data_IF_179932178025
#
_entry.id   IF_179932178025
#
_cell.length_a   1.000
_cell.length_b   1.000
_cell.length_c   1.000
_cell.angle_alpha   90.00
_cell.angle_beta   90.00
_cell.angle_gamma   90.00
#
_symmetry.space_group_name_H-M   'P 1'
#
loop_
_entity.id
_entity.type
_entity.pdbx_description
1 polymer ?
#
# COMPACT_ATOMS: atom_id res chain seq x y z
N UNK A 1 -18.04 -5.12 -23.33
CA UNK A 1 -17.83 -3.29 -22.89
C UNK A 1 -17.79 -3.44 -21.27
N UNK A 2 -16.65 -3.25 -21.14
CA UNK A 2 -16.63 -2.63 -19.59
C UNK A 2 -16.86 -1.15 -19.14
N UNK A 3 -17.68 -0.48 -19.02
CA UNK A 3 -17.97 0.71 -18.43
C UNK A 3 -16.92 1.44 -17.82
N UNK A 4 -16.87 2.65 -18.60
CA UNK A 4 -15.44 3.75 -17.41
C UNK A 4 -15.90 3.84 -16.25
N UNK A 5 -17.68 3.77 -15.70
CA UNK A 5 -18.24 3.99 -14.45
C UNK A 5 -17.12 2.69 -13.44
N UNK A 6 -17.30 1.63 -13.92
CA UNK A 6 -16.88 0.56 -13.21
C UNK A 6 -15.54 0.48 -12.95
N UNK A 7 -14.47 0.98 -13.42
CA UNK A 7 -13.28 1.60 -13.40
C UNK A 7 -13.31 2.61 -11.97
N UNK A 8 -13.53 3.62 -12.85
CA UNK A 8 -14.16 4.75 -11.62
C UNK A 8 -14.11 5.00 -9.87
N UNK A 9 -15.33 3.32 -9.84
CA UNK A 9 -15.21 3.04 -8.19
C UNK A 9 -14.44 2.61 -7.71
N UNK A 10 -13.50 1.55 -7.98
CA UNK A 10 -12.79 0.67 -8.06
C UNK A 10 -11.44 1.64 -7.75
N UNK A 11 -10.99 2.64 -8.48
CA UNK A 11 -10.18 3.78 -8.03
C UNK A 11 -10.59 4.83 -6.78
N UNK A 12 -11.55 4.82 -6.61
CA UNK A 12 -12.19 5.70 -5.76
C UNK A 12 -12.10 4.70 -4.68
N UNK A 13 -12.73 3.47 -4.52
CA UNK A 13 -12.26 2.72 -3.38
C UNK A 13 -10.60 2.55 -2.69
N UNK A 14 -10.31 2.78 -3.44
CA UNK A 14 -8.23 2.08 -3.24
C UNK A 14 -8.16 3.58 -2.62
N UNK A 15 -8.50 4.58 -3.43
CA UNK A 15 -7.58 6.18 -2.45
C UNK A 15 -8.68 6.04 -1.08
N UNK A 16 -9.75 5.71 -1.12
CA UNK A 16 -10.92 5.98 0.10
C UNK A 16 -10.20 4.82 1.16
N UNK A 17 -9.30 3.82 0.86
CA UNK A 17 -8.46 2.73 1.97
C UNK A 17 -7.46 3.44 2.23
N UNK A 18 -6.69 4.26 1.71
CA UNK A 18 -4.82 4.83 1.94
C UNK A 18 -5.12 5.53 2.92
N UNK A 19 -5.80 6.23 3.89
CA UNK A 19 -5.80 6.63 5.54
C UNK A 19 -5.57 5.53 6.26
N UNK A 20 -6.58 3.66 6.04
CA UNK A 20 -6.60 2.94 6.81
C UNK A 20 -5.24 2.02 6.47
N UNK A 21 -4.75 2.13 5.61
CA UNK A 21 -3.70 1.49 4.74
C UNK A 21 -2.37 2.45 5.38
N UNK A 22 -2.39 3.47 5.55
CA UNK A 22 -1.90 4.47 6.42
C UNK A 22 -1.51 3.77 8.00
N UNK A 23 -2.57 3.59 7.99
CA UNK A 23 -3.22 3.53 9.85
C UNK A 23 -2.14 2.00 10.18
N UNK A 24 -2.89 1.46 9.40
CA UNK A 24 -2.23 -0.10 9.77
C UNK A 24 -0.61 -0.51 9.72
N UNK A 25 0.19 0.37 8.49
CA UNK A 25 1.03 -0.15 8.39
C UNK A 25 2.10 0.96 9.51
N UNK A 26 1.54 1.98 10.35
CA UNK A 26 2.07 2.40 11.60
C UNK A 26 1.72 1.64 12.86
N UNK A 27 0.37 0.94 12.95
CA UNK A 27 0.15 0.16 14.19
C UNK A 27 1.40 -0.93 13.76
N UNK A 28 1.32 -2.02 12.56
CA UNK A 28 2.18 -2.72 12.68
C UNK A 28 4.04 -2.31 13.00
N UNK A 29 4.35 -1.16 12.63
CA UNK A 29 5.39 -0.74 13.13
C UNK A 29 5.80 -0.88 14.35
N UNK A 30 4.62 -0.28 15.11
CA UNK A 30 4.51 0.22 16.44
C UNK A 30 4.46 -1.53 17.45
N UNK A 31 3.85 -2.55 16.89
CA UNK A 31 3.80 -3.32 17.72
C UNK A 31 4.97 -4.09 17.91
N UNK A 32 5.24 -4.54 19.66
CA UNK A 32 6.21 -5.54 20.21
C UNK A 32 6.24 -7.45 19.26
N UNK A 33 5.37 -7.32 18.64
CA UNK A 33 4.90 -9.09 17.69
C UNK A 33 5.80 -8.95 16.60
N UNK A 34 5.57 -7.61 15.97
CA UNK A 34 6.54 -7.60 14.90
C UNK A 34 8.21 -7.74 14.55
N UNK A 35 8.58 -8.42 14.10
CA UNK A 35 10.17 -8.62 14.17
C UNK A 35 10.53 -7.54 13.29
N UNK A 36 12.17 -7.08 14.16
CA UNK A 36 12.75 -5.38 13.51
C UNK A 36 12.94 -6.05 11.96
N UNK A 37 13.34 -6.87 11.34
CA UNK A 37 13.36 -6.86 9.92
C UNK A 37 12.12 -6.46 9.17
N UNK A 38 10.70 -6.70 9.86
CA UNK A 38 10.15 -6.09 8.96
C UNK A 38 9.46 -4.58 9.42
N UNK A 39 9.97 -4.36 11.17
CA UNK A 39 9.68 -3.36 11.07
C UNK A 39 10.79 -2.10 10.17
N UNK A 40 11.59 -2.79 9.85
CA UNK A 40 12.77 -1.64 8.75
C UNK A 40 11.76 -1.45 7.30
N UNK A 41 11.19 -2.67 7.02
CA UNK A 41 10.74 -3.04 5.66
C UNK A 41 9.44 -1.78 5.59
N UNK A 42 8.64 -1.51 6.88
CA UNK A 42 7.76 -0.97 7.25
C UNK A 42 8.13 0.65 8.01
N UNK A 43 9.04 0.73 7.98
CA UNK A 43 9.68 2.53 8.20
C UNK A 43 10.10 3.04 6.72
N UNK A 44 10.96 2.38 6.25
CA UNK A 44 10.76 2.79 4.93
C UNK A 44 9.50 2.97 3.91
N UNK A 45 8.30 2.26 3.96
CA UNK A 45 7.33 2.57 3.40
C UNK A 45 6.88 3.73 4.38
N UNK A 46 6.51 3.69 5.60
CA UNK A 46 6.31 5.05 5.88
C UNK A 46 6.77 6.39 5.61
N UNK A 47 8.36 5.85 5.64
CA UNK A 47 9.36 6.85 5.35
C UNK A 47 8.74 7.63 4.00
N UNK A 48 8.32 6.80 2.89
CA UNK A 48 8.13 7.39 1.61
C UNK A 48 6.56 8.07 1.69
N UNK A 49 5.59 7.91 2.79
CA UNK A 49 4.85 8.24 2.57
C UNK A 49 4.42 9.82 3.32
N UNK A 50 5.74 9.85 4.36
CA UNK A 50 5.96 10.96 4.86
C UNK A 50 6.79 11.40 4.26
N UNK A 51 7.68 11.45 3.57
CA UNK A 51 8.89 12.01 3.28
C UNK A 51 9.01 13.34 2.81
N UNK A 52 9.62 14.43 3.51
CA UNK A 52 9.25 15.86 2.67
C UNK A 52 9.77 16.12 1.72
N UNK A 53 10.12 15.07 0.95
CA UNK A 53 10.59 15.69 -0.69
C UNK A 53 9.46 14.95 -1.74
N UNK A 54 8.63 13.93 -0.91
CA UNK A 54 7.67 13.84 -1.79
C UNK A 54 6.43 14.27 -1.06
N UNK A 55 6.46 15.09 -0.10
CA UNK A 55 5.32 15.96 0.45
C UNK A 55 5.71 16.96 -0.83
N UNK A 56 5.76 16.88 -2.03
CA UNK A 56 5.51 17.48 -3.48
C UNK A 56 3.86 17.64 -3.04
N UNK A 57 3.40 18.87 -3.71
CA UNK A 57 2.30 19.22 -3.04
C UNK A 57 1.17 18.09 -3.60
N UNK A 58 -0.01 17.49 -2.65
CA UNK A 58 -1.04 17.02 -3.49
C UNK A 58 -1.45 17.77 -4.05
N UNK A 59 -1.34 19.67 -4.15
CA UNK A 59 -1.79 20.59 -4.95
C UNK A 59 -1.33 20.54 -6.57
N UNK A 60 -0.08 20.06 -6.76
CA UNK A 60 0.69 20.06 -7.63
C UNK A 60 0.37 18.81 -8.95
N UNK A 61 0.51 17.70 -8.52
CA UNK A 61 -0.27 16.26 -9.09
C UNK A 61 -1.34 15.29 -9.45
N UNK A 62 -2.34 15.84 -8.25
CA UNK A 62 -3.58 15.31 -8.21
C UNK A 62 -3.84 13.82 -8.00
N UNK A 63 -4.29 12.94 -8.35
CA UNK A 63 -4.52 11.97 -7.83
C UNK A 63 -3.52 10.46 -7.95
N UNK A 64 -2.96 11.36 -9.19
CA UNK A 64 -1.67 10.34 -9.57
C UNK A 64 -0.54 9.80 -8.29
N UNK A 65 -0.07 11.27 -7.33
CA UNK A 65 0.89 10.68 -6.07
C UNK A 65 0.41 9.84 -5.08
N UNK A 66 -0.93 9.28 -5.24
CA UNK A 66 -1.34 8.87 -4.23
C UNK A 66 -1.14 7.13 -4.71
N UNK A 67 -1.54 6.98 -6.31
CA UNK A 67 -1.09 5.42 -6.93
C UNK A 67 0.01 4.68 -6.83
N UNK A 68 1.34 5.62 -6.75
CA UNK A 68 2.59 5.26 -6.03
C UNK A 68 2.74 4.19 -4.70
N UNK A 69 2.17 5.37 -3.97
CA UNK A 69 1.97 5.03 -2.88
C UNK A 69 1.22 3.65 -2.02
N UNK A 70 -0.06 3.93 -2.88
CA UNK A 70 -0.81 3.11 -2.17
C UNK A 70 -0.24 1.62 -2.99
N UNK A 71 0.53 1.18 -4.17
CA UNK A 71 1.26 0.28 -4.68
C UNK A 71 2.37 -0.31 -3.44
N UNK A 72 3.20 0.73 -2.94
CA UNK A 72 4.13 0.56 -1.98
C UNK A 72 3.62 0.18 -0.99
N UNK A 73 2.66 0.25 -0.30
CA UNK A 73 1.80 -0.31 0.81
C UNK A 73 2.03 -1.44 0.66
N UNK A 74 0.78 -1.66 -0.06
CA UNK A 74 -0.06 -3.13 -1.00
C UNK A 74 1.40 -3.96 -0.69
N UNK A 75 2.38 -3.92 -1.53
CA UNK A 75 3.77 -4.43 -1.31
C UNK A 75 4.42 -4.67 -0.15
N UNK A 76 4.91 -3.89 0.64
CA UNK A 76 4.89 -4.06 2.05
C UNK A 76 3.98 -4.73 2.64
N UNK A 77 2.73 -4.75 3.09
CA UNK A 77 1.55 -5.42 3.14
C UNK A 77 1.78 -6.98 3.35
N UNK A 78 1.62 -7.18 1.49
CA UNK A 78 1.82 -8.77 0.81
C UNK A 78 3.16 -8.96 1.44
N UNK A 79 4.10 -8.51 1.01
CA UNK A 79 5.42 -8.97 1.86
C UNK A 79 5.09 -9.86 3.39
N UNK A 80 4.82 -8.76 4.33
CA UNK A 80 4.04 -9.20 5.83
C UNK A 80 3.21 -10.48 5.91
N UNK A 81 2.28 -10.48 5.01
CA UNK A 81 0.95 -11.37 5.12
C UNK A 81 1.28 -12.52 4.92
N UNK A 82 2.88 -12.63 3.83
CA UNK A 82 3.43 -13.70 3.43
C UNK A 82 4.55 -14.24 4.72
N UNK A 83 5.24 -13.38 5.36
CA UNK A 83 6.69 -13.69 5.92
C UNK A 83 5.57 -13.58 7.60
N UNK A 84 4.57 -13.46 7.68
CA UNK A 84 4.17 -13.06 9.36
C UNK A 84 2.98 -13.71 9.57
N UNK A 85 2.34 -14.28 10.52
CA UNK A 85 0.94 -14.44 10.93
C UNK A 85 -0.17 -13.20 10.38
N UNK A 86 -1.23 -13.98 9.55
CA UNK A 86 -1.63 -12.83 8.94
C UNK A 86 -3.10 -11.95 10.06
N UNK A 87 -3.21 -12.68 11.51
CA UNK A 87 -3.88 -12.55 12.10
C UNK A 87 -2.91 -11.21 12.50
N UNK A 88 -1.76 -10.69 12.98
CA UNK A 88 -1.23 -9.92 13.56
C UNK A 88 -1.69 -8.53 12.38
N UNK A 89 -2.09 -8.38 11.32
CA UNK A 89 -2.11 -7.73 9.82
C UNK A 89 -3.60 -7.33 10.44
N UNK A 90 -4.50 -8.20 10.79
CA UNK A 90 -5.73 -8.29 10.45
C UNK A 90 -6.04 -7.29 11.71
N UNK A 91 -5.50 -7.96 13.19
CA UNK A 91 -5.18 -7.25 14.65
C UNK A 91 -5.90 -5.79 14.24
N UNK A 92 -5.03 -5.15 13.77
CA UNK A 92 -4.47 -3.69 13.53
C UNK A 92 -5.49 -3.09 12.26
N UNK A 93 -5.62 -3.73 11.57
CA UNK A 93 -6.91 -3.87 10.41
C UNK A 93 -8.38 -2.59 10.72
N UNK A 94 -8.43 -1.00 10.44
CA UNK A 94 -9.06 -0.65 10.54
C UNK A 94 -10.13 -0.07 9.56
N UNK A 95 -10.05 -0.68 8.72
CA UNK A 95 -11.23 -0.80 6.96
C UNK A 95 -12.12 -1.42 7.39
N UNK A 96 -13.30 -1.28 6.46
CA UNK A 96 -14.57 -2.44 6.41
C UNK A 96 -14.19 -3.19 5.82
N UNK A 97 -13.46 -3.59 5.13
CA UNK A 97 -13.03 -4.25 3.83
C UNK A 97 -12.03 -5.23 4.18
N UNK A 98 -12.00 -7.48 3.67
CA UNK A 98 -11.01 -7.76 3.56
C UNK A 98 -9.81 -7.43 3.45
N UNK A 99 -8.82 -7.08 4.19
CA UNK A 99 -7.66 -6.72 3.89
C UNK A 99 -6.94 -7.37 2.82
N UNK A 100 -6.79 -8.52 3.81
CA UNK A 100 -6.00 -9.70 2.59
C UNK A 100 -6.32 -9.33 1.03
N UNK A 101 -7.51 -8.92 0.76
CA UNK A 101 -8.23 -9.19 -0.37
C UNK A 101 -8.19 -7.83 -1.19
N UNK A 102 -8.01 -6.72 -0.33
CA UNK A 102 -7.71 -5.25 -1.00
C UNK A 102 -6.27 -5.23 -1.41
N UNK A 103 -5.84 -5.88 -0.61
CA UNK A 103 -3.88 -6.10 -0.77
C UNK A 103 -3.68 -6.77 -2.23
N UNK A 104 -4.34 -7.39 -2.35
CA UNK A 104 -4.00 -8.27 -3.68
C UNK A 104 -4.84 -7.26 -4.86
N UNK A 105 -6.06 -7.17 -4.77
CA UNK A 105 -6.45 -6.55 -5.73
C UNK A 105 -5.91 -5.11 -6.32
N UNK A 106 -5.26 -4.45 -5.26
CA UNK A 106 -4.39 -3.53 -5.31
C UNK A 106 -2.83 -3.61 -6.40
N UNK A 107 -2.43 -5.05 -5.92
CA UNK A 107 -1.21 -5.61 -6.05
C UNK A 107 -1.55 -5.93 -7.97
N UNK A 108 -2.66 -6.48 -8.12
CA UNK A 108 -3.15 -6.72 -9.35
C UNK A 108 -3.34 -6.06 -10.54
N UNK A 109 -3.52 -4.79 -9.74
CA UNK A 109 -4.16 -3.43 -10.62
C UNK A 109 -2.75 -2.78 -10.54
N UNK A 110 -1.89 -3.04 -9.81
CA UNK A 110 -0.93 -2.06 -9.73
C UNK A 110 -0.05 -1.82 -11.76
N UNK A 111 0.16 -2.30 -12.34
CA UNK A 111 0.48 -2.22 -13.35
C UNK A 111 0.02 -1.18 -14.46
N UNK A 112 -1.36 -1.20 -14.21
CA UNK A 112 -2.72 -0.55 -15.01
C UNK A 112 -1.97 1.11 -14.22
N UNK A 113 -2.26 1.27 -12.57
CA UNK A 113 -2.32 2.13 -11.74
C UNK A 113 -1.27 3.01 -11.77
N UNK A 114 0.31 2.27 -12.06
CA UNK A 114 1.63 3.40 -12.23
C UNK A 114 2.42 2.91 -13.45
N UNK A 115 2.00 2.04 -14.52
CA UNK A 115 3.02 1.47 -15.12
C UNK A 115 4.16 0.85 -14.78
N UNK A 116 4.23 -0.47 -15.51
CA UNK A 116 5.21 -1.37 -15.60
C UNK A 116 6.66 -1.08 -14.94
N UNK A 117 6.94 0.08 -15.77
CA UNK A 117 8.54 0.80 -15.39
C UNK A 117 8.48 1.01 -13.88
N UNK A 118 8.04 1.66 -13.12
CA UNK A 118 7.38 1.65 -11.78
C UNK A 118 7.09 0.68 -11.22
N UNK A 119 6.69 -0.65 -11.23
CA UNK A 119 5.78 -2.03 -11.11
C UNK A 119 7.18 -2.91 -10.84
N UNK A 120 8.00 -3.09 -12.02
CA UNK A 120 9.55 -3.58 -11.88
C UNK A 120 10.85 -2.54 -11.28
N UNK A 121 10.54 -1.81 -10.51
CA UNK A 121 11.45 -0.83 -9.79
C UNK A 121 10.87 -1.52 -8.28
N UNK A 122 9.51 -1.52 -8.13
CA UNK A 122 9.12 -1.65 -6.63
C UNK A 122 9.41 -3.11 -6.42
N UNK A 123 9.31 -4.17 -7.74
CA UNK A 123 9.47 -5.88 -7.29
C UNK A 123 10.96 -6.12 -7.10
N UNK A 124 11.71 -5.10 -7.81
CA UNK A 124 13.16 -5.50 -7.18
C UNK A 124 13.30 -4.65 -6.22
N UNK A 125 12.96 -3.88 -5.31
CA UNK A 125 12.43 -3.32 -3.41
C UNK A 125 12.71 -4.71 -3.18
N UNK A 126 11.64 -5.58 -3.45
CA UNK A 126 11.09 -6.11 -2.49
C UNK A 126 11.40 -8.26 -2.59
N UNK A 127 11.77 -8.24 -3.83
CA UNK A 127 12.63 -9.68 -4.22
C UNK A 127 13.68 -10.00 -3.47
N UNK A 128 14.09 -9.50 -2.63
CA UNK A 128 15.31 -9.91 -1.26
C UNK A 128 15.32 -10.59 -0.17
#
# INVERSE_FOLDING_TARGET
MQTEEGKNNRWADYILAVPDLFHLLVKLALDPEVPDKHKAKLGLGLAYFISPIDLLPEALLGPLGLADDLVVAAYILNNMLNETDPELVKKHWAGDQDVLRLVQQIIDSADEMIGSRLINKIRAMFQQ
#
